data_IF_290662399078
#
_entry.id   IF_290662399078
#
_cell.length_a   1.000
_cell.length_b   1.000
_cell.length_c   1.000
_cell.angle_alpha   90.00
_cell.angle_beta   90.00
_cell.angle_gamma   90.00
#
_symmetry.space_group_name_H-M   'P 1'
#
loop_
_entity.id
_entity.type
_entity.pdbx_description
1 polymer ?
#
# COMPACT_ATOMS: atom_id res chain seq x y z
N UNK A 1 9.94 1.93 10.01
CA UNK A 1 8.76 1.71 10.05
C UNK A 1 7.65 1.55 8.53
N UNK A 2 6.86 0.72 9.07
CA UNK A 2 5.95 0.01 7.72
C UNK A 2 4.38 0.59 8.02
N UNK A 3 4.31 0.94 6.58
CA UNK A 3 3.07 1.36 6.22
C UNK A 3 2.03 0.85 4.95
N UNK A 4 1.00 0.90 5.50
CA UNK A 4 0.06 0.08 3.63
C UNK A 4 -0.99 1.87 3.62
N UNK A 5 -1.37 1.83 2.45
CA UNK A 5 -2.12 2.84 2.14
C UNK A 5 -3.03 2.36 1.30
N UNK A 6 -4.29 2.38 1.39
CA UNK A 6 -5.82 1.79 1.03
C UNK A 6 -5.31 2.74 -1.29
N UNK A 7 -5.89 1.45 -1.68
CA UNK A 7 -6.41 1.69 -3.23
C UNK A 7 -7.96 1.79 -3.05
N UNK A 8 -8.59 1.71 -2.11
CA UNK A 8 -10.20 1.68 -2.10
C UNK A 8 -11.03 2.75 -0.82
N UNK A 9 -10.40 4.05 -1.63
CA UNK A 9 -11.25 4.74 -0.61
C UNK A 9 -12.83 4.75 -0.46
N UNK A 10 -13.54 4.38 -1.60
CA UNK A 10 -14.72 4.06 -1.28
C UNK A 10 -15.56 3.34 -0.10
N UNK A 11 -14.54 2.20 0.09
CA UNK A 11 -14.50 0.87 1.66
C UNK A 11 -14.35 1.27 2.16
N UNK A 12 -13.04 1.96 2.04
CA UNK A 12 -11.97 2.18 3.51
C UNK A 12 -12.12 3.11 4.00
N UNK A 13 -13.09 2.77 4.88
CA UNK A 13 -12.86 4.26 5.89
C UNK A 13 -11.71 3.96 6.85
N UNK A 14 -11.64 4.90 7.52
CA UNK A 14 -10.82 4.84 9.16
C UNK A 14 -11.13 3.90 10.02
N UNK A 15 -12.44 3.62 10.32
CA UNK A 15 -12.74 2.95 11.23
C UNK A 15 -13.17 1.34 10.50
N UNK A 16 -13.06 1.47 9.21
CA UNK A 16 -13.17 -0.14 8.64
C UNK A 16 -11.62 -0.58 8.51
N UNK A 17 -10.51 0.14 8.49
CA UNK A 17 -8.96 -0.22 8.26
C UNK A 17 -9.04 -0.10 9.67
N UNK A 18 -9.13 0.22 10.76
CA UNK A 18 -9.22 -0.06 12.21
C UNK A 18 -9.33 -1.50 12.61
N UNK A 19 -10.61 -1.91 12.06
CA UNK A 19 -11.66 -2.93 12.57
C UNK A 19 -10.59 -4.16 11.72
N UNK A 20 -10.41 -4.50 10.66
CA UNK A 20 -9.41 -5.27 9.54
C UNK A 20 -8.23 -5.15 9.96
N UNK A 21 -7.85 -3.93 10.68
CA UNK A 21 -5.80 -4.95 11.12
C UNK A 21 -6.45 -5.29 12.77
N UNK A 22 -6.90 -5.26 13.52
CA UNK A 22 -7.15 -5.29 14.90
C UNK A 22 -7.52 -6.88 14.89
N UNK A 23 -8.62 -7.25 13.56
CA UNK A 23 -8.44 -8.59 13.51
C UNK A 23 -7.72 -9.40 13.22
N UNK A 24 -6.62 -8.75 12.25
CA UNK A 24 -5.51 -9.72 11.99
C UNK A 24 -3.99 -9.58 12.66
N UNK A 25 -4.46 -8.85 13.44
CA UNK A 25 -3.21 -8.27 14.68
C UNK A 25 -2.42 -7.68 13.92
N UNK A 26 -2.74 -7.26 12.59
CA UNK A 26 -1.31 -6.52 12.47
C UNK A 26 -1.23 -5.28 12.91
N UNK A 27 -0.01 -4.91 13.36
CA UNK A 27 0.07 -3.55 14.32
C UNK A 27 1.35 -2.48 13.90
N UNK A 28 0.88 -2.28 12.34
CA UNK A 28 1.27 -1.02 11.46
C UNK A 28 0.28 -0.44 11.01
N UNK A 29 0.09 1.13 10.73
CA UNK A 29 -0.37 1.91 10.35
C UNK A 29 -0.96 1.41 8.46
N UNK A 30 -2.41 1.76 8.61
CA UNK A 30 -3.13 1.33 7.12
C UNK A 30 -3.93 2.59 6.71
N UNK A 31 -3.12 3.15 5.95
CA UNK A 31 -4.08 4.89 5.73
C UNK A 31 -4.95 4.91 4.47
N UNK A 32 -5.83 6.04 5.00
CA UNK A 32 -7.08 6.52 4.18
C UNK A 32 -6.65 7.90 3.96
N UNK A 33 -7.85 8.40 3.28
CA UNK A 33 -7.61 10.16 3.43
C UNK A 33 -8.64 10.65 2.21
N UNK A 34 -8.48 11.59 1.63
CA UNK A 34 -9.39 12.15 0.63
C UNK A 34 -9.09 11.98 -0.52
N UNK A 35 -9.85 11.86 -1.46
CA UNK A 35 -9.67 11.70 -2.69
C UNK A 35 -8.27 12.09 -3.53
N UNK A 36 -8.48 13.11 -2.78
CA UNK A 36 -7.09 14.33 -3.81
C UNK A 36 -5.76 13.92 -2.88
N UNK A 37 -5.74 13.63 -1.57
CA UNK A 37 -4.44 13.57 -1.03
C UNK A 37 -3.93 12.09 -1.52
N UNK A 38 -4.88 10.96 -1.83
CA UNK A 38 -4.78 9.45 -2.09
C UNK A 38 -4.39 9.34 -3.34
N UNK A 39 -4.65 10.66 -4.89
CA UNK A 39 -4.11 10.84 -6.06
C UNK A 39 -2.79 11.26 -5.92
N UNK A 40 -2.76 12.28 -5.15
CA UNK A 40 -1.15 12.18 -5.35
C UNK A 40 -0.56 11.70 -4.87
N UNK A 41 -0.70 10.67 -3.61
CA UNK A 41 0.28 9.31 -3.25
C UNK A 41 0.31 9.11 -4.42
N UNK A 42 -1.20 8.00 -5.31
CA UNK A 42 -0.81 7.16 -6.15
C UNK A 42 0.19 7.55 -7.62
N UNK A 43 -0.33 9.08 -7.87
CA UNK A 43 0.74 9.70 -8.59
C UNK A 43 2.21 9.59 -8.81
N UNK A 44 2.35 10.07 -7.14
CA UNK A 44 4.08 9.93 -6.37
C UNK A 44 4.67 8.32 -6.55
N UNK A 45 4.09 7.24 -6.27
CA UNK A 45 4.20 5.94 -6.23
C UNK A 45 4.01 5.41 -7.15
N UNK A 46 3.50 5.76 -8.37
CA UNK A 46 3.09 5.47 -9.67
C UNK A 46 1.98 4.25 -9.61
N UNK A 47 1.14 4.47 -8.42
CA UNK A 47 0.08 3.20 -8.88
C UNK A 47 -1.21 3.71 -9.10
N UNK A 48 -1.85 3.06 -10.50
CA UNK A 48 -3.24 4.48 -10.52
C UNK A 48 -4.25 2.52 -10.48
N UNK A 49 -5.15 2.88 -9.35
CA UNK A 49 -6.36 2.20 -9.19
C UNK A 49 -7.18 1.81 -10.23
N UNK A 50 -7.87 1.19 -10.40
CA UNK A 50 -9.20 0.99 -11.42
C UNK A 50 -10.21 0.55 -10.58
N UNK A 51 -11.50 1.46 -10.81
CA UNK A 51 -12.99 0.63 -10.26
C UNK A 51 -13.40 0.25 -11.35
N UNK A 52 -14.14 -1.07 -11.15
CA UNK A 52 -14.98 -1.72 -12.08
C UNK A 52 -15.81 -2.67 -11.43
N UNK A 53 -16.76 -1.70 -12.13
CA UNK A 53 -18.44 -2.18 -12.27
C UNK A 53 -18.29 -3.96 -12.37
N UNK A 54 -18.61 -4.21 -11.35
CA UNK A 54 -19.25 -5.69 -11.43
C UNK A 54 -20.73 -6.04 -11.61
N UNK A 55 -20.89 -7.29 -12.37
CA UNK A 55 -22.98 -7.21 -12.38
C UNK A 55 -23.21 -7.95 -10.83
N UNK A 56 -22.37 -7.82 -10.01
CA UNK A 56 -22.86 -8.93 -9.10
C UNK A 56 -23.47 -8.12 -8.11
N UNK A 57 -23.95 -8.74 -7.03
CA UNK A 57 -24.54 -7.96 -5.46
C UNK A 57 -23.58 -7.32 -5.00
N UNK A 58 -22.19 -7.49 -5.05
CA UNK A 58 -21.31 -7.08 -4.49
C UNK A 58 -20.54 -5.64 -4.95
N UNK A 59 -21.13 -5.17 -5.88
CA UNK A 59 -20.82 -3.98 -6.27
C UNK A 59 -19.91 -3.44 -7.36
N UNK A 60 -18.99 -3.45 -7.18
CA UNK A 60 -17.41 -3.01 -7.66
C UNK A 60 -16.35 -4.05 -7.49
N UNK A 61 -14.81 -3.97 -8.36
CA UNK A 61 -13.78 -4.75 -8.24
C UNK A 61 -12.69 -3.62 -8.51
N UNK A 62 -12.13 -3.41 -7.65
CA UNK A 62 -10.60 -2.59 -7.73
C UNK A 62 -9.83 -3.55 -8.65
N UNK A 63 -9.02 -3.00 -9.55
CA UNK A 63 -8.01 -3.20 -10.16
C UNK A 63 -6.65 -2.90 -9.98
N UNK A 64 -5.65 -2.95 -9.38
CA UNK A 64 -4.59 -2.18 -9.12
C UNK A 64 -3.05 -2.96 -8.81
N UNK A 65 -1.60 -1.95 -9.55
CA UNK A 65 -0.44 -3.08 -9.09
C UNK A 65 -0.68 -2.88 -7.53
N UNK A 66 0.54 -3.71 -6.81
CA UNK A 66 0.80 -3.61 -5.41
C UNK A 66 2.32 -3.43 -5.29
N UNK A 67 2.87 -2.53 -5.83
CA UNK A 67 3.96 -2.23 -4.92
C UNK A 67 4.28 -2.14 -3.31
N UNK A 68 5.78 -2.71 -3.39
CA UNK A 68 6.09 -2.17 -1.77
C UNK A 68 7.57 -1.48 -2.33
N UNK A 69 7.71 -0.35 -1.19
CA UNK A 69 8.62 0.75 -1.97
C UNK A 69 9.72 0.51 -0.42
N UNK A 70 10.59 0.76 -0.29
CA UNK A 70 11.75 0.74 0.76
C UNK A 70 12.49 2.54 0.60
N UNK A 71 11.84 3.39 1.43
CA UNK A 71 12.15 4.43 1.40
C UNK A 71 13.69 4.60 2.45
N UNK A 72 14.12 5.90 2.23
CA UNK A 72 15.45 6.25 3.51
C UNK A 72 14.91 6.99 3.98
N UNK A 73 15.77 7.48 5.08
CA UNK A 73 14.99 8.43 5.90
C UNK A 73 14.91 10.23 5.45
N UNK A 74 15.42 10.06 3.76
CA UNK A 74 15.29 11.19 3.67
C UNK A 74 13.72 11.11 2.81
N UNK A 75 13.22 9.99 2.67
CA UNK A 75 11.93 9.88 2.09
C UNK A 75 11.94 9.22 0.29
N UNK A 76 13.31 8.99 0.17
CA UNK A 76 13.88 9.02 -1.61
C UNK A 76 13.40 7.26 -1.23
N UNK A 77 12.96 6.91 -2.70
CA UNK A 77 12.44 5.74 -2.97
C UNK A 77 13.78 5.00 -3.19
N UNK A 78 14.27 3.77 -2.89
CA UNK A 78 15.66 3.04 -2.70
C UNK A 78 15.25 1.71 -3.51
N UNK A 79 14.40 1.21 -3.68
CA UNK A 79 13.99 -0.37 -4.01
C UNK A 79 11.94 -0.27 -4.16
N UNK A 80 12.22 -0.85 -5.23
CA UNK A 80 10.62 -1.29 -5.60
C UNK A 80 10.52 -2.88 -5.67
N UNK A 81 9.80 -3.42 -4.91
CA UNK A 81 8.84 -5.04 -5.17
C UNK A 81 7.35 -4.71 -5.92
N UNK A 82 7.59 -4.99 -7.38
CA UNK A 82 5.99 -4.79 -8.25
C UNK A 82 5.63 -5.70 -8.10
N UNK A 83 5.78 -6.95 -7.33
CA UNK A 83 4.78 -8.64 -6.94
C UNK A 83 4.30 -8.48 -5.56
N UNK A 84 3.14 -9.21 -5.40
CA UNK A 84 2.76 -9.15 -4.02
C UNK A 84 3.52 -10.53 -3.52
N UNK A 85 3.93 -11.22 -4.40
CA UNK A 85 4.68 -12.43 -4.04
C UNK A 85 6.05 -12.76 -4.02
N UNK A 86 6.49 -11.83 -3.58
CA UNK A 86 8.43 -11.57 -3.57
C UNK A 86 8.75 -12.34 -2.14
N UNK A 87 10.33 -13.04 -2.91
CA UNK A 87 10.87 -14.12 -1.73
C UNK A 87 11.60 -12.64 0.22
N UNK A 88 10.75 -13.06 1.00
CA UNK A 88 11.01 -12.26 1.75
C UNK A 88 12.32 -11.88 2.68
N UNK A 89 12.64 -13.42 2.61
CA UNK A 89 14.39 -13.23 2.55
C UNK A 89 15.24 -11.85 1.74
N UNK A 90 14.66 -11.76 0.46
CA UNK A 90 14.90 -11.00 -0.38
C UNK A 90 15.06 -9.90 -0.57
N UNK A 91 13.61 -9.33 -0.23
CA UNK A 91 13.54 -7.87 0.63
C UNK A 91 13.84 -8.05 1.85
N UNK A 92 14.03 -8.78 2.63
CA UNK A 92 14.93 -8.18 4.19
C UNK A 92 16.43 -8.02 3.92
N UNK A 93 17.13 -8.34 2.85
CA UNK A 93 18.37 -8.40 2.20
C UNK A 93 18.29 -6.79 1.66
N UNK A 94 17.36 -6.67 0.98
CA UNK A 94 17.41 -5.15 0.43
C UNK A 94 16.97 -4.57 1.64
N UNK A 95 16.12 -4.53 2.23
CA UNK A 95 16.06 -3.46 3.40
C UNK A 95 16.86 -3.22 4.52
N UNK A 96 18.10 -4.02 4.82
CA UNK A 96 18.95 -4.35 5.11
C UNK A 96 20.36 -3.26 4.85
N UNK A 97 20.08 -3.66 3.54
CA UNK A 97 21.10 -2.59 2.35
C UNK A 97 21.20 -1.01 3.08
N UNK A 98 19.44 -0.86 2.53
CA UNK A 98 19.43 0.72 2.80
C UNK A 98 19.19 1.20 4.00
N UNK A 99 19.48 0.39 5.22
CA UNK A 99 19.72 0.91 6.22
C UNK A 99 20.56 0.77 6.56
N UNK A 100 21.56 0.44 6.15
CA UNK A 100 22.89 0.06 6.53
C UNK A 100 23.69 1.45 5.34
N UNK A 101 23.25 1.81 4.22
CA UNK A 101 24.09 2.61 3.37
C UNK A 101 23.29 4.33 3.25
N UNK A 102 21.79 3.74 3.80
CA UNK A 102 21.34 5.51 3.75
C UNK A 102 21.31 6.06 4.69
#
# INVERSE_FOLDING_TARGET
>A
TFVSVTVDKKDDSPERLRNWTEDRGYDWAHLTGSRSALDTVYETYGVYPIEEDDNSSEGYTVIHPSPTYILDTDTLARVVWSDFDFPTDLFLEDLRTVIENY
#
